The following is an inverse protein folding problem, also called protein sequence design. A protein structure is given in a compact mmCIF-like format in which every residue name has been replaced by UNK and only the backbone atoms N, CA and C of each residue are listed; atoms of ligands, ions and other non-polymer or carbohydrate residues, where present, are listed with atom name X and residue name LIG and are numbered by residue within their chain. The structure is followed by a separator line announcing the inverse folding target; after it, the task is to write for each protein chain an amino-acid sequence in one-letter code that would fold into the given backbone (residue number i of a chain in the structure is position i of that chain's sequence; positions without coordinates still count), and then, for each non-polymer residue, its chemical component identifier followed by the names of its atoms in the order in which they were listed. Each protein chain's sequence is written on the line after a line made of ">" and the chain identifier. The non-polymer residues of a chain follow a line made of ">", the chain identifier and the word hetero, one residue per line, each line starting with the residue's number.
data_IF_651061146532
#
_entry.id   IF_651061146532
#
_cell.length_a   1.000
_cell.length_b   1.000
_cell.length_c   1.000
_cell.angle_alpha   90.00
_cell.angle_beta   90.00
_cell.angle_gamma   90.00
#
_symmetry.space_group_name_H-M   'P 1'
#
loop_
_entity.id
_entity.type
_entity.pdbx_description
1 polymer ?
#
# COMPACT_ATOMS: atom_id res chain seq x y z
N UNK A 1 2.56 4.72 -18.71
CA UNK A 1 1.11 5.27 -19.28
C UNK A 1 1.88 5.49 -20.41
N UNK A 2 0.83 4.35 -21.36
CA UNK A 2 0.91 4.16 -23.00
C UNK A 2 -0.51 4.66 -23.61
N UNK A 3 -0.10 5.47 -24.57
CA UNK A 3 -1.69 6.17 -25.52
C UNK A 3 -0.92 6.75 -26.64
N UNK A 4 -2.37 6.31 -28.06
CA UNK A 4 -2.12 7.15 -29.26
C UNK A 4 -2.62 8.17 -29.14
N UNK A 5 -1.51 8.63 -30.46
CA UNK A 5 -2.43 9.87 -31.14
C UNK A 5 -2.14 10.12 -32.47
N UNK A 6 -3.03 9.77 -33.60
CA UNK A 6 -2.74 9.28 -34.78
C UNK A 6 -2.15 11.02 -35.37
N UNK A 7 -2.23 12.18 -35.05
CA UNK A 7 -2.16 13.43 -35.44
C UNK A 7 -0.21 14.08 -35.10
N UNK A 8 -0.11 12.80 -34.25
CA UNK A 8 1.42 13.02 -34.17
C UNK A 8 2.31 12.02 -34.63
N UNK A 9 2.01 11.66 -36.07
CA UNK A 9 3.30 10.84 -36.86
C UNK A 9 3.84 11.34 -37.87
N UNK A 10 4.92 10.38 -37.90
CA UNK A 10 5.75 11.15 -39.10
C UNK A 10 6.40 10.03 -39.82
N UNK A 11 7.25 9.61 -41.15
CA UNK A 11 7.82 9.07 -41.73
C UNK A 11 9.29 9.13 -41.20
N UNK A 12 9.91 8.07 -40.48
CA UNK A 12 11.64 8.53 -40.36
C UNK A 12 12.09 8.57 -41.75
N UNK A 13 12.63 7.91 -42.47
CA UNK A 13 12.45 8.34 -43.84
C UNK A 13 13.00 9.75 -44.32
N UNK A 14 11.82 11.00 -43.81
CA UNK A 14 12.08 12.58 -44.33
C UNK A 14 12.48 13.04 -43.20
N UNK A 15 13.09 12.80 -41.79
CA UNK A 15 13.79 12.76 -40.46
C UNK A 15 14.93 12.18 -40.62
N UNK A 16 15.29 11.55 -41.06
CA UNK A 16 16.98 11.39 -40.69
C UNK A 16 17.02 9.58 -40.06
N UNK A 17 16.09 8.95 -40.14
CA UNK A 17 15.67 7.85 -39.62
C UNK A 17 15.27 7.99 -38.06
N UNK A 18 14.67 9.05 -37.59
CA UNK A 18 14.20 9.17 -36.51
C UNK A 18 12.87 8.98 -36.13
N UNK A 19 13.36 7.62 -35.44
CA UNK A 19 12.05 6.90 -34.59
C UNK A 19 11.04 7.25 -33.51
N UNK A 20 11.90 8.24 -32.70
CA UNK A 20 11.32 8.76 -31.18
C UNK A 20 11.85 9.78 -31.05
N UNK A 21 10.80 11.05 -30.33
CA UNK A 21 11.74 12.10 -30.14
C UNK A 21 11.48 12.41 -28.20
N UNK A 22 11.91 12.69 -27.55
CA UNK A 22 11.15 13.23 -26.22
C UNK A 22 10.59 14.90 -25.84
N UNK A 23 9.65 14.86 -25.31
CA UNK A 23 9.29 15.81 -25.05
C UNK A 23 8.44 16.40 -23.48
N UNK A 24 8.04 17.33 -23.35
CA UNK A 24 7.79 17.91 -22.14
C UNK A 24 6.00 17.57 -22.09
N UNK A 25 6.00 17.19 -21.24
CA UNK A 25 4.61 16.24 -20.82
C UNK A 25 3.10 17.55 -21.30
N UNK A 26 3.77 18.54 -20.87
CA UNK A 26 2.82 19.34 -21.19
C UNK A 26 2.45 20.29 -22.82
N UNK A 27 3.22 20.04 -24.04
CA UNK A 27 3.36 20.46 -24.37
C UNK A 27 2.40 19.56 -25.72
N UNK A 28 1.94 18.22 -25.15
CA UNK A 28 0.55 17.63 -25.79
C UNK A 28 -0.72 17.34 -24.76
N UNK A 29 -1.27 16.50 -25.19
CA UNK A 29 -2.84 16.22 -24.37
C UNK A 29 -1.70 14.87 -23.99
N UNK A 30 -2.24 14.90 -23.10
CA UNK A 30 -2.27 13.11 -21.68
C UNK A 30 -3.07 13.09 -21.20
N UNK A 31 -3.64 11.83 -20.98
CA UNK A 31 -4.78 11.35 -19.90
C UNK A 31 -4.25 11.20 -18.58
N UNK A 32 -5.47 12.45 -18.49
CA UNK A 32 -5.51 13.00 -17.04
C UNK A 32 -5.81 11.50 -16.20
N UNK A 33 -5.06 11.30 -15.78
CA UNK A 33 -5.67 10.25 -14.07
C UNK A 33 -5.45 10.87 -12.29
N UNK A 34 -5.85 10.00 -11.66
CA UNK A 34 -5.95 10.12 -10.40
C UNK A 34 -5.88 8.73 -9.45
N UNK A 35 -5.38 8.85 -8.61
CA UNK A 35 -5.56 8.14 -7.53
C UNK A 35 -6.47 7.98 -6.16
N UNK A 36 -7.76 7.50 -6.22
CA UNK A 36 -8.66 7.97 -5.73
C UNK A 36 -8.44 7.59 -4.17
N UNK A 37 -7.22 6.37 -3.90
CA UNK A 37 -7.13 6.49 -1.91
C UNK A 37 -5.99 7.34 -1.70
N UNK A 38 -5.29 8.45 -2.06
CA UNK A 38 -4.66 8.97 -2.36
C UNK A 38 -4.76 10.31 -0.94
N UNK A 39 -3.85 10.41 -0.03
CA UNK A 39 -3.74 11.26 0.69
C UNK A 39 -2.92 12.30 1.00
N UNK A 40 -1.73 11.73 0.57
CA UNK A 40 -1.02 12.31 0.25
C UNK A 40 0.41 12.10 -0.75
N UNK A 41 1.27 13.09 -1.65
CA UNK A 41 2.69 12.19 -2.47
C UNK A 41 3.09 13.28 -2.65
N UNK A 42 4.30 13.03 -3.25
CA UNK A 42 4.82 13.80 -4.15
C UNK A 42 5.39 13.47 -5.87
N UNK A 43 4.56 13.82 -6.69
CA UNK A 43 5.02 13.66 -7.90
C UNK A 43 6.32 14.28 -8.41
N UNK A 44 6.91 13.57 -8.82
CA UNK A 44 8.36 13.67 -9.82
C UNK A 44 8.34 14.68 -10.74
N UNK A 45 9.37 15.36 -10.66
CA UNK A 45 9.88 16.43 -11.32
C UNK A 45 10.05 16.26 -12.65
N UNK A 46 9.88 14.92 -13.09
CA UNK A 46 10.26 14.47 -14.30
C UNK A 46 8.90 14.67 -15.42
N UNK A 47 8.55 15.33 -15.87
CA UNK A 47 7.75 16.05 -17.35
C UNK A 47 7.96 15.75 -18.33
N UNK A 48 8.46 14.66 -18.75
CA UNK A 48 9.01 14.54 -19.95
C UNK A 48 7.99 13.38 -20.36
N UNK A 49 8.32 12.74 -21.78
CA UNK A 49 7.41 11.54 -22.61
C UNK A 49 8.03 11.32 -23.75
N UNK A 50 8.26 10.16 -24.06
CA UNK A 50 8.59 9.57 -25.64
C UNK A 50 7.52 9.57 -26.59
N UNK A 51 7.74 9.81 -27.82
CA UNK A 51 7.02 10.19 -28.43
C UNK A 51 7.41 9.08 -29.55
N UNK A 52 7.12 7.93 -30.23
CA UNK A 52 7.38 7.25 -31.46
C UNK A 52 6.85 7.85 -32.61
N UNK A 53 7.17 7.42 -33.50
CA UNK A 53 7.01 7.92 -35.10
C UNK A 53 5.49 7.34 -35.45
N UNK A 54 5.37 6.17 -35.37
CA UNK A 54 3.90 5.65 -35.26
C UNK A 54 3.06 6.12 -34.29
N UNK A 55 3.02 7.54 -33.65
CA UNK A 55 2.55 8.05 -32.77
C UNK A 55 1.78 7.43 -31.14
N UNK A 56 2.73 6.61 -31.07
CA UNK A 56 2.38 6.09 -29.78
C UNK A 56 3.20 7.16 -28.51
N UNK A 57 2.80 7.53 -28.09
CA UNK A 57 3.34 8.29 -26.38
C UNK A 57 3.56 7.24 -25.06
N UNK A 58 4.62 7.50 -24.54
CA UNK A 58 5.15 6.48 -23.72
C UNK A 58 5.49 7.48 -22.45
N UNK A 59 4.68 7.36 -21.08
CA UNK A 59 5.13 8.26 -19.99
C UNK A 59 5.45 7.23 -18.74
N UNK A 60 6.76 7.34 -18.46
CA UNK A 60 6.85 6.57 -17.19
C UNK A 60 7.55 7.58 -16.03
N UNK A 61 6.95 7.26 -14.97
CA UNK A 61 7.28 8.41 -14.16
C UNK A 61 7.81 7.47 -12.52
N UNK A 62 8.19 8.22 -11.70
CA UNK A 62 8.23 7.47 -10.80
C UNK A 62 7.22 7.92 -9.35
N UNK A 63 6.17 7.49 -8.73
CA UNK A 63 5.66 8.07 -7.91
C UNK A 63 5.58 7.69 -6.27
N UNK A 64 5.84 8.35 -5.85
CA UNK A 64 5.52 8.56 -4.22
C UNK A 64 4.19 8.47 -3.44
N UNK A 65 3.44 8.30 -3.00
CA UNK A 65 2.02 8.05 -2.58
C UNK A 65 1.82 7.71 -1.30
N UNK A 66 1.49 8.34 -0.47
CA UNK A 66 0.28 7.98 0.82
C UNK A 66 -1.23 6.97 0.35
N UNK A 67 -1.65 5.97 0.74
CA UNK A 67 -2.65 5.79 0.67
C UNK A 67 -3.45 5.96 1.86
N UNK A 68 -4.80 5.68 1.82
CA UNK A 68 -5.90 5.50 2.88
C UNK A 68 -5.86 3.86 2.69
N UNK A 69 -5.85 3.31 3.72
CA UNK A 69 -6.62 2.35 3.62
C UNK A 69 -6.90 1.56 5.10
N UNK A 70 -7.97 0.64 4.98
CA UNK A 70 -8.76 -0.05 6.04
C UNK A 70 -7.83 -1.19 6.51
N UNK A 71 -7.11 -1.13 7.68
CA UNK A 71 -6.71 -2.12 8.51
C UNK A 71 -7.77 -3.29 9.21
N UNK A 72 -7.09 -4.31 8.94
CA UNK A 72 -7.75 -5.55 9.92
C UNK A 72 -6.96 -6.12 11.17
N UNK A 73 -7.09 -5.16 12.13
CA UNK A 73 -5.67 -5.74 13.15
C UNK A 73 -6.53 -6.85 14.14
N UNK A 74 -7.18 -7.84 13.78
CA UNK A 74 -8.09 -8.41 14.55
C UNK A 74 -6.70 -9.83 14.94
N UNK A 75 -5.97 -9.99 14.04
CA UNK A 75 -5.12 -11.51 14.13
C UNK A 75 -3.45 -10.30 14.14
N UNK A 76 -3.62 -9.09 14.85
CA UNK A 76 -2.27 -8.44 15.30
C UNK A 76 -1.57 -9.22 16.24
N UNK A 77 -0.06 -9.32 16.14
CA UNK A 77 0.66 -8.97 14.85
C UNK A 77 0.70 -9.87 14.04
N UNK A 78 -0.25 -11.08 13.39
CA UNK A 78 0.25 -12.25 12.47
C UNK A 78 -1.37 -11.91 11.39
N UNK A 79 -1.28 -10.60 11.51
CA UNK A 79 -2.57 -10.05 9.95
C UNK A 79 -2.54 -10.05 8.47
N UNK A 80 -2.94 -10.23 7.86
CA UNK A 80 -2.61 -9.64 6.46
C UNK A 80 -3.83 -8.80 6.02
N UNK A 81 -3.14 -7.88 5.59
CA UNK A 81 -3.96 -6.65 4.59
C UNK A 81 -3.75 -6.37 3.75
N UNK A 82 -4.54 -5.74 2.71
CA UNK A 82 -5.22 -5.51 1.70
C UNK A 82 -5.66 -4.55 1.70
N UNK A 83 -4.83 -3.51 0.67
CA UNK A 83 -5.08 -2.39 0.43
C UNK A 83 -5.68 -1.77 -1.08
N UNK A 84 -6.08 -0.92 -1.55
CA UNK A 84 -6.50 -0.70 -2.72
C UNK A 84 -5.58 0.74 -2.76
N UNK A 85 -5.51 0.12 -4.45
CA UNK A 85 -5.25 1.49 -5.19
C UNK A 85 -5.79 2.00 -6.52
N UNK A 86 -6.89 2.30 -6.44
CA UNK A 86 -7.39 2.65 -7.54
C UNK A 86 -7.04 3.89 -8.26
N UNK A 87 -6.41 3.71 -9.91
CA UNK A 87 -6.58 4.65 -10.84
C UNK A 87 -7.61 5.26 -11.62
N UNK A 88 -7.91 6.23 -11.58
CA UNK A 88 -9.61 6.85 -12.55
C UNK A 88 -9.22 7.83 -13.04
N UNK A 89 -9.72 8.13 -14.04
CA UNK A 89 -10.27 9.46 -15.01
C UNK A 89 -11.57 9.77 -15.03
N UNK A 90 -12.13 10.39 -14.01
CA UNK A 90 -13.51 10.73 -14.22
C UNK A 90 -13.43 12.49 -15.27
N UNK A 91 -12.74 12.64 -15.74
CA UNK A 91 -12.95 14.01 -16.96
C UNK A 91 -13.52 13.52 -18.59
N UNK A 92 -13.33 11.98 -18.24
CA UNK A 92 -13.37 12.19 -20.08
C UNK A 92 -14.57 10.35 -19.52
N UNK A 93 -15.99 10.27 -20.31
CA UNK A 93 -16.23 9.30 -19.83
C UNK A 93 -16.25 7.51 -21.04
N UNK A 94 -15.98 6.62 -20.58
CA UNK A 94 -15.04 5.68 -20.34
C UNK A 94 -16.06 5.05 -21.99
N UNK A 95 -17.19 4.82 -22.34
CA UNK A 95 -17.56 4.56 -23.51
C UNK A 95 -17.50 5.19 -24.67
N UNK A 96 -17.19 6.55 -24.52
CA UNK A 96 -17.35 7.35 -25.71
C UNK A 96 -15.95 7.79 -25.67
N UNK A 97 -14.95 8.45 -24.76
CA UNK A 97 -13.77 9.32 -24.87
C UNK A 97 -12.22 8.51 -24.34
N UNK A 98 -12.17 8.09 -23.42
CA UNK A 98 -11.10 6.97 -22.74
C UNK A 98 -11.22 5.86 -21.98
N UNK A 99 -10.84 5.09 -22.61
CA UNK A 99 -10.88 3.47 -21.59
C UNK A 99 -9.42 3.18 -20.98
N UNK A 100 -9.23 3.23 -20.21
CA UNK A 100 -8.14 2.79 -19.33
C UNK A 100 -7.88 1.10 -19.20
N UNK A 101 -6.70 0.79 -19.59
CA UNK A 101 -6.29 -0.63 -19.51
C UNK A 101 -5.19 -1.23 -18.92
N UNK A 102 -5.07 -2.20 -18.47
CA UNK A 102 -3.86 -2.44 -17.95
C UNK A 102 -2.99 -2.96 -18.85
N UNK A 103 -1.55 -2.52 -18.97
CA UNK A 103 -0.38 -3.00 -19.97
C UNK A 103 -0.02 -4.59 -19.87
N UNK A 104 0.20 -4.86 -18.24
CA UNK A 104 0.72 -6.21 -17.95
C UNK A 104 -0.57 -7.13 -17.27
N UNK A 105 -0.51 -7.86 -17.05
CA UNK A 105 -0.87 -9.37 -16.33
C UNK A 105 -0.25 -8.99 -15.18
N UNK A 106 -1.42 -8.99 -13.98
CA UNK A 106 -1.18 -9.26 -12.69
C UNK A 106 -0.12 -9.96 -12.08
N UNK A 107 0.76 -11.40 -12.33
CA UNK A 107 1.61 -12.61 -12.40
C UNK A 107 2.86 -11.54 -12.64
N UNK A 108 2.39 -10.85 -14.03
CA UNK A 108 3.95 -10.29 -14.27
C UNK A 108 4.10 -8.86 -13.53
N UNK A 109 3.52 -7.87 -13.50
CA UNK A 109 3.29 -6.77 -12.39
C UNK A 109 3.96 -7.24 -11.01
N UNK A 110 3.32 -8.41 -10.74
CA UNK A 110 4.25 -9.17 -9.12
C UNK A 110 5.55 -9.30 -9.43
N UNK A 111 5.92 -10.35 -10.47
CA UNK A 111 7.02 -10.75 -10.32
C UNK A 111 8.36 -9.28 -10.57
N UNK A 112 8.11 -8.76 -11.17
CA UNK A 112 8.75 -7.59 -11.29
C UNK A 112 8.75 -6.66 -10.27
N UNK A 113 7.24 -6.36 -9.29
CA UNK A 113 6.85 -5.60 -7.92
C UNK A 113 8.39 -6.65 -7.17
N UNK A 114 8.48 -8.15 -6.77
CA UNK A 114 9.08 -8.66 -6.22
C UNK A 114 11.17 -8.40 -6.63
N UNK A 115 10.56 -8.05 -7.82
CA UNK A 115 12.32 -8.01 -8.19
C UNK A 115 12.74 -6.29 -7.61
N UNK A 116 11.88 -5.63 -7.30
CA UNK A 116 12.47 -4.38 -7.01
C UNK A 116 12.27 -4.10 -5.54
N UNK A 117 11.54 -5.10 -4.64
CA UNK A 117 11.78 -4.95 -3.34
C UNK A 117 13.16 -5.25 -2.71
N UNK A 118 13.78 -3.94 -2.43
CA UNK A 118 15.11 -4.04 -2.06
C UNK A 118 15.54 -4.26 -0.16
N UNK A 119 14.37 -4.30 0.44
CA UNK A 119 15.07 -4.58 1.34
C UNK A 119 13.56 -5.58 2.16
N UNK A 120 13.92 -5.97 3.21
CA UNK A 120 12.71 -7.03 4.11
C UNK A 120 12.24 -5.98 5.37
N UNK A 121 11.40 -5.35 5.22
CA UNK A 121 11.20 -4.48 6.28
C UNK A 121 10.01 -4.79 7.02
N UNK A 122 8.69 -4.39 7.37
CA UNK A 122 7.64 -4.97 8.26
C UNK A 122 6.97 -5.90 7.95
N UNK A 123 6.73 -5.78 6.48
CA UNK A 123 5.31 -6.09 5.61
C UNK A 123 6.10 -6.69 4.43
N UNK A 124 5.74 -7.73 4.04
CA UNK A 124 6.03 -8.82 3.12
C UNK A 124 4.95 -8.39 2.37
N UNK A 125 5.36 -8.55 1.02
CA UNK A 125 4.73 -8.57 -0.12
C UNK A 125 4.14 -9.81 -0.46
N UNK A 126 2.65 -10.14 -0.35
CA UNK A 126 2.37 -11.24 -0.71
C UNK A 126 1.49 -11.54 -1.86
N UNK A 127 0.37 -11.17 -2.46
CA UNK A 127 -0.16 -10.72 -3.86
C UNK A 127 -0.41 -9.63 -4.03
N UNK A 128 -0.70 -9.79 -5.31
CA UNK A 128 -1.57 -8.46 -6.44
C UNK A 128 -2.38 -8.96 -7.17
N UNK A 129 -3.80 -8.27 -7.36
CA UNK A 129 -4.50 -8.67 -7.91
C UNK A 129 -5.08 -7.22 -8.63
N UNK A 130 -5.73 -7.00 -10.20
CA UNK A 130 -6.03 -6.02 -10.30
C UNK A 130 -7.50 -6.45 -10.88
N UNK A 131 -7.82 -5.64 -10.96
CA UNK A 131 -9.58 -5.02 -11.48
C UNK A 131 -9.72 -4.29 -11.97
N UNK A 132 -9.97 -4.46 -13.53
CA UNK A 132 -10.72 -3.34 -14.10
C UNK A 132 -12.19 -3.10 -14.79
N UNK A 133 -12.65 -1.94 -14.31
CA UNK A 133 -14.47 -1.52 -14.50
C UNK A 133 -14.81 -0.69 -14.63
N UNK A 134 -15.82 -0.22 -15.02
CA UNK A 134 -16.62 0.87 -15.13
C UNK A 134 -17.20 1.62 -14.12
N UNK A 135 -17.32 2.52 -13.03
CA UNK A 135 -17.93 3.65 -12.26
C UNK A 135 -19.09 4.26 -12.58
N UNK A 136 -20.65 3.74 -12.48
CA UNK A 136 -21.36 4.97 -13.07
C UNK A 136 -21.16 6.10 -11.74
N UNK A 137 -21.48 7.04 -12.70
CA UNK A 137 -21.24 8.35 -11.50
C UNK A 137 -22.15 9.52 -12.42
N UNK A 138 -23.46 10.06 -11.91
CA UNK A 138 -24.54 10.93 -12.86
C UNK A 138 -24.82 10.58 -14.12
N UNK A 139 -25.23 9.31 -14.76
CA UNK A 139 -25.50 8.89 -15.62
C UNK A 139 -24.60 8.38 -16.72
N UNK A 140 -23.13 8.60 -16.08
CA UNK A 140 -21.84 8.69 -17.03
C UNK A 140 -20.83 7.75 -16.62
N UNK A 141 -20.49 6.88 -17.62
CA UNK A 141 -19.08 5.43 -16.87
C UNK A 141 -17.73 6.14 -17.13
N UNK A 142 -17.17 6.07 -15.56
CA UNK A 142 -16.07 6.37 -15.81
C UNK A 142 -14.88 4.93 -15.47
N UNK A 143 -13.61 5.50 -16.69
CA UNK A 143 -12.82 4.11 -16.67
C UNK A 143 -12.33 4.25 -14.87
N UNK A 144 -11.88 2.75 -14.76
CA UNK A 144 -11.60 2.39 -12.76
C UNK A 144 -10.26 1.43 -12.89
N UNK A 145 -9.32 1.04 -12.51
CA UNK A 145 -8.60 0.24 -12.67
C UNK A 145 -7.97 0.18 -11.11
N UNK A 146 -8.51 -1.00 -10.41
CA UNK A 146 -7.71 -1.35 -9.21
C UNK A 146 -6.81 -2.42 -8.51
N UNK A 147 -5.87 -1.59 -8.78
CA UNK A 147 -4.81 -2.61 -7.71
C UNK A 147 -4.83 -3.38 -6.43
N UNK A 148 -5.26 -4.29 -6.02
CA UNK A 148 -5.37 -4.53 -4.90
C UNK A 148 -4.07 -5.39 -4.41
N UNK A 149 -3.69 -5.03 -3.22
CA UNK A 149 -2.42 -5.02 -2.69
C UNK A 149 -2.31 -5.99 -1.25
N UNK A 150 -1.92 -7.20 -1.69
CA UNK A 150 -2.24 -7.82 -0.24
C UNK A 150 -0.16 -7.94 0.05
N UNK A 151 -0.39 -7.69 1.46
CA UNK A 151 0.86 -7.57 2.31
C UNK A 151 0.44 -8.54 3.66
N UNK A 152 1.53 -9.14 4.17
CA UNK A 152 1.54 -10.16 5.24
C UNK A 152 2.38 -9.28 6.65
N UNK A 153 2.24 -8.66 7.94
CA UNK A 153 3.10 -8.18 8.24
C UNK A 153 4.28 -9.79 9.26
N UNK A 154 5.33 -9.20 9.21
CA UNK A 154 6.29 -9.85 9.94
C UNK A 154 6.19 -9.93 11.22
N UNK A 155 6.03 -10.84 12.37
CA UNK A 155 5.52 -10.76 13.33
C UNK A 155 6.96 -10.48 14.44
N UNK A 156 7.90 -11.09 14.08
CA UNK A 156 9.02 -11.28 14.71
C UNK A 156 9.88 -10.29 16.08
N UNK A 157 9.27 -8.85 15.58
CA UNK A 157 9.68 -8.26 16.11
C UNK A 157 8.82 -7.90 17.56
N UNK A 158 7.14 -7.86 17.05
CA UNK A 158 6.16 -7.67 17.97
C UNK A 158 6.19 -9.40 19.84
N UNK A 159 7.10 -10.13 18.73
CA UNK A 159 7.13 -11.31 19.41
C UNK A 159 8.07 -11.51 20.72
N UNK A 160 9.28 -11.01 20.08
CA UNK A 160 10.68 -10.61 20.84
C UNK A 160 10.05 -9.64 21.62
N UNK A 161 9.21 -8.57 21.47
CA UNK A 161 9.07 -7.44 22.33
C UNK A 161 8.24 -6.98 23.16
N UNK A 162 6.51 -7.52 22.52
CA UNK A 162 5.36 -7.48 23.12
C UNK A 162 5.04 -9.06 23.90
N UNK A 163 4.85 -10.26 22.87
CA UNK A 163 4.48 -11.62 23.38
C UNK A 163 5.14 -12.07 24.47
N UNK A 164 6.61 -12.38 23.94
CA UNK A 164 7.52 -12.68 25.25
C UNK A 164 7.34 -12.39 26.34
N UNK A 165 7.70 -11.03 26.54
CA UNK A 165 7.71 -10.40 27.88
C UNK A 165 6.58 -10.58 28.69
N UNK A 166 5.34 -10.12 27.83
CA UNK A 166 3.69 -10.49 28.58
C UNK A 166 3.59 -11.96 29.01
N UNK A 167 4.12 -12.79 28.23
CA UNK A 167 4.14 -14.09 28.45
C UNK A 167 5.11 -14.88 29.75
N UNK A 168 6.45 -13.76 30.47
CA UNK A 168 7.13 -14.01 31.02
C UNK A 168 6.85 -13.03 31.99
N UNK A 169 5.39 -12.08 32.01
CA UNK A 169 5.18 -11.59 33.11
C UNK A 169 3.60 -12.33 33.75
N UNK A 170 2.77 -12.86 32.91
CA UNK A 170 2.19 -13.95 33.14
C UNK A 170 2.56 -15.66 34.01
N UNK A 171 3.87 -16.32 33.98
CA UNK A 171 4.33 -17.00 34.05
C UNK A 171 4.84 -16.73 35.22
N UNK A 172 5.54 -15.58 35.49
CA UNK A 172 5.54 -14.35 37.08
C UNK A 172 4.63 -14.67 38.00
N UNK A 173 3.67 -14.00 37.75
CA UNK A 173 1.88 -13.80 38.56
C UNK A 173 1.82 -14.99 39.11
N UNK A 174 1.86 -15.89 37.65
CA UNK A 174 1.41 -17.56 38.68
C UNK A 174 2.62 -17.96 40.09
N UNK A 175 3.92 -17.79 39.15
CA UNK A 175 4.71 -18.49 40.17
C UNK A 175 4.73 -17.50 41.60
N UNK A 176 4.68 -16.21 41.71
CA UNK A 176 4.21 -15.41 43.12
C UNK A 176 2.84 -15.99 43.85
N UNK A 177 1.68 -15.80 42.98
CA UNK A 177 0.69 -16.89 43.56
C UNK A 177 0.45 -17.81 44.22
N UNK A 178 1.45 -18.72 43.64
CA UNK A 178 1.30 -20.02 44.47
C UNK A 178 2.76 -20.03 45.01
N UNK A 179 3.35 -19.35 45.07
CA UNK A 179 4.97 -19.41 45.74
C UNK A 179 4.68 -19.16 47.41
N UNK A 180 5.61 -20.04 48.25
CA UNK A 180 5.48 -19.29 49.53
C UNK A 180 6.24 -18.10 49.45
N UNK A 181 5.88 -17.06 49.76
CA UNK A 181 6.39 -15.70 49.89
C UNK A 181 5.39 -14.64 50.89
N UNK A 182 5.93 -13.74 51.42
CA UNK A 182 5.38 -13.03 52.24
C UNK A 182 4.28 -12.45 51.85
N UNK A 183 3.22 -11.87 52.23
CA UNK A 183 1.70 -10.98 51.98
C UNK A 183 2.54 -9.72 51.39
N UNK A 184 3.47 -8.95 52.08
CA UNK A 184 4.46 -7.74 51.83
C UNK A 184 5.40 -8.24 50.60
N UNK A 185 5.72 -9.16 50.13
CA UNK A 185 6.69 -9.37 49.03
C UNK A 185 5.91 -9.80 48.04
N UNK A 186 4.39 -10.23 48.08
CA UNK A 186 3.76 -10.46 46.64
C UNK A 186 2.89 -9.24 46.96
N UNK A 187 2.36 -8.27 47.73
CA UNK A 187 2.32 -6.87 46.81
C UNK A 187 2.94 -6.34 46.25
N UNK A 188 4.12 -6.00 46.61
CA UNK A 188 5.58 -5.19 45.83
C UNK A 188 5.52 -6.09 44.66
N UNK A 189 5.44 -7.20 44.38
CA UNK A 189 5.78 -8.45 42.94
C UNK A 189 4.38 -7.95 42.09
N UNK A 190 3.34 -7.78 43.04
CA UNK A 190 2.17 -6.97 42.04
C UNK A 190 2.34 -5.95 41.39
N UNK A 191 2.70 -4.49 41.94
CA UNK A 191 2.62 -3.50 41.58
C UNK A 191 4.01 -3.42 40.81
N UNK A 192 5.07 -4.40 40.58
CA UNK A 192 5.86 -4.32 39.34
C UNK A 192 5.11 -4.98 38.51
N UNK A 193 4.11 -5.84 38.66
CA UNK A 193 3.45 -6.40 37.24
C UNK A 193 2.82 -5.50 36.51
N UNK A 194 1.70 -5.13 37.33
CA UNK A 194 0.64 -3.56 36.78
C UNK A 194 1.52 -2.55 36.38
N UNK A 195 2.83 -2.23 36.48
CA UNK A 195 3.58 -1.73 36.37
C UNK A 195 3.93 -2.05 34.79
N UNK A 196 4.56 -3.34 34.56
CA UNK A 196 5.50 -3.89 33.59
C UNK A 196 4.76 -4.20 32.63
N UNK A 197 3.04 -4.53 32.52
CA UNK A 197 2.11 -4.56 32.34
C UNK A 197 1.24 -3.09 31.28
N UNK A 198 1.77 -1.73 32.17
CA UNK A 198 0.99 -0.99 32.01
C UNK A 198 1.43 -0.24 30.67
N UNK A 199 3.19 -0.52 30.68
CA UNK A 199 4.15 0.12 29.82
C UNK A 199 4.03 -1.13 28.33
N UNK A 200 3.93 -2.13 28.57
CA UNK A 200 3.34 -3.16 27.19
C UNK A 200 2.19 -2.27 26.62
N UNK A 201 1.34 -2.26 27.11
CA UNK A 201 -0.43 -1.49 27.28
C UNK A 201 0.12 -0.07 26.34
N UNK A 202 1.52 0.78 26.53
CA UNK A 202 1.45 1.58 26.26
C UNK A 202 2.23 1.82 25.24
N UNK A 203 3.26 0.44 24.60
CA UNK A 203 3.74 0.07 23.61
C UNK A 203 2.71 -0.19 22.46
N UNK A 204 1.96 -1.21 22.81
CA UNK A 204 0.86 -2.16 21.88
C UNK A 204 0.19 -0.62 21.54
N UNK A 205 -0.28 0.37 22.43
CA UNK A 205 -1.19 1.34 21.52
C UNK A 205 -0.52 2.26 20.56
N UNK A 206 0.92 2.47 21.48
CA UNK A 206 1.93 3.15 19.80
C UNK A 206 1.82 2.41 18.83
N UNK A 207 1.80 1.05 18.96
CA UNK A 207 1.72 0.46 17.74
C UNK A 207 0.90 0.28 16.65
N UNK A 208 -0.39 0.48 16.99
CA UNK A 208 -1.54 -0.14 16.66
C UNK A 208 -2.00 1.29 15.77
N UNK A 209 -3.05 1.16 14.66
CA UNK A 209 -3.39 2.63 13.98
C UNK A 209 -4.77 2.71 14.91
N UNK A 210 -4.64 4.25 15.07
CA UNK A 210 -5.76 4.66 16.00
C UNK A 210 -7.47 4.29 15.31
N UNK A 211 -7.64 4.01 14.16
CA UNK A 211 -8.27 3.59 13.13
C UNK A 211 -9.14 2.29 13.15
N UNK A 212 -8.94 1.62 14.05
CA UNK A 212 -9.75 0.25 13.94
C UNK A 212 -11.10 -0.07 14.60
N UNK A 213 -11.83 -0.03 13.94
CA UNK A 213 -13.33 -0.24 14.26
C UNK A 213 -13.35 -1.80 15.39
N UNK A 214 -12.77 -2.37 15.61
CA UNK A 214 -12.37 -3.47 17.02
C UNK A 214 -10.93 -3.90 17.23
N UNK A 215 -10.45 -3.95 18.35
CA UNK A 215 -9.74 -4.07 19.42
C UNK A 215 -9.25 -5.25 18.55
N UNK A 216 -8.03 -5.68 18.77
CA UNK A 216 -6.88 -6.27 18.58
C UNK A 216 -6.95 -7.80 19.49
N UNK A 217 -7.16 -9.05 19.41
CA UNK A 217 -6.96 -10.11 20.64
C UNK A 217 -6.18 -10.52 21.59
N UNK A 218 -4.86 -9.06 20.93
CA UNK A 218 -3.98 -9.29 22.05
C UNK A 218 -4.22 -7.78 23.08
N UNK A 219 -4.91 -7.30 22.50
CA UNK A 219 -5.80 -5.84 23.74
C UNK A 219 -7.06 -6.17 24.59
N UNK A 220 -7.48 -7.47 24.31
CA UNK A 220 -8.52 -8.13 25.10
C UNK A 220 -8.44 -9.02 26.26
N UNK A 221 -6.90 -9.37 26.04
CA UNK A 221 -6.64 -10.33 27.08
C UNK A 221 -5.75 -9.39 28.05
#
# INVERSE_FOLDING_TARGET
>A
QEWKNPFATWDPRDFCNISQVILPLDMYWSPPVFILERVDGQNSDMNYMVLMHNGIFNSTRPFQVTLTCSLIILKFPFDTQTCNLSVASFLYPAVTDLVMKTRRAASESMKDSQSFFLTDGEWKFTNLSIIEYTEMLDDQGFSVITYMISMERRPTLYILNLILPTCALYLLDMAVLFGPSSLEEKINFQIAIILGSSMLAVILNNSLPTSSNKPPVIGTH
#
